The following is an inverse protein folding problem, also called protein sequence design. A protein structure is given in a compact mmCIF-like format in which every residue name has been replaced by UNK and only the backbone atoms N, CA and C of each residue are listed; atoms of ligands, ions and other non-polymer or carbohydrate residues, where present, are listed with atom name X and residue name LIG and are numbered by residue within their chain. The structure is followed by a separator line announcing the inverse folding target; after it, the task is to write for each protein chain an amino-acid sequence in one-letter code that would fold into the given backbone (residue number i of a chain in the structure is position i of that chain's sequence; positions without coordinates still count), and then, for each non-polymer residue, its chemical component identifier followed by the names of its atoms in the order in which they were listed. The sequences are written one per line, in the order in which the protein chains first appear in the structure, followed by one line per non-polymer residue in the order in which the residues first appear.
data_IF_023568525174
#
_entry.id   IF_023568525174
#
_cell.length_a   1.000
_cell.length_b   1.000
_cell.length_c   1.000
_cell.angle_alpha   90.00
_cell.angle_beta   90.00
_cell.angle_gamma   90.00
#
_symmetry.space_group_name_H-M   'P 1'
#
loop_
_entity.id
_entity.type
_entity.pdbx_description
1 polymer ?
#
# COMPACT_ATOMS: atom_id res chain seq x y z
N UNK A 1 -9.26 7.05 19.18
CA UNK A 1 -9.57 6.05 18.24
C UNK A 1 -8.95 4.85 18.10
N UNK A 2 -9.72 3.75 18.08
CA UNK A 2 -8.82 2.28 17.76
C UNK A 2 -8.02 2.44 16.42
N UNK A 3 -6.82 1.27 16.53
CA UNK A 3 -5.83 1.45 15.30
C UNK A 3 -6.81 0.24 13.98
N UNK A 4 -8.05 -0.56 14.41
CA UNK A 4 -8.56 -1.07 13.60
C UNK A 4 -9.44 -0.31 12.71
N UNK A 5 -10.16 0.64 13.44
CA UNK A 5 -10.95 1.76 12.96
C UNK A 5 -10.10 2.88 11.53
N UNK A 6 -9.06 3.28 12.10
CA UNK A 6 -8.19 3.78 10.96
C UNK A 6 -7.76 3.53 9.67
N UNK A 7 -7.13 2.08 10.40
CA UNK A 7 -7.20 1.02 9.18
C UNK A 7 -8.11 0.76 7.83
N UNK A 8 -9.57 0.71 8.66
CA UNK A 8 -10.63 0.42 7.49
C UNK A 8 -10.88 1.75 6.85
N UNK A 9 -10.91 2.85 7.61
CA UNK A 9 -10.27 4.63 6.57
C UNK A 9 -9.58 4.50 5.61
N UNK A 10 -8.61 3.94 5.69
CA UNK A 10 -7.58 3.95 4.57
C UNK A 10 -8.23 3.12 3.23
N UNK A 11 -10.13 2.73 3.16
CA UNK A 11 -9.68 2.00 1.86
C UNK A 11 -9.78 2.50 0.24
N UNK A 12 -8.92 1.80 -0.17
CA UNK A 12 -8.20 1.95 -1.41
C UNK A 12 -8.59 0.54 -2.32
N UNK A 13 -9.24 0.51 -2.97
CA UNK A 13 -9.68 -0.87 -4.18
C UNK A 13 -8.67 -1.05 -5.01
N UNK A 14 -8.19 -0.12 -5.93
CA UNK A 14 -6.59 0.03 -6.45
C UNK A 14 -5.45 -0.19 -6.09
N UNK A 15 -4.89 -0.04 -5.00
CA UNK A 15 -3.87 -0.20 -4.22
C UNK A 15 -3.04 1.17 -4.32
N UNK A 16 -3.73 2.19 -4.88
CA UNK A 16 -3.12 2.99 -4.70
C UNK A 16 -1.74 3.72 -3.51
N UNK A 17 -2.51 3.31 -2.28
CA UNK A 17 -1.92 3.51 -1.13
C UNK A 17 -1.08 2.20 -0.91
N UNK A 18 -1.10 0.93 -1.62
CA UNK A 18 -0.71 -0.29 -1.06
C UNK A 18 0.77 0.13 -0.20
N UNK A 19 1.77 0.60 -0.50
CA UNK A 19 2.64 0.58 0.79
C UNK A 19 2.37 1.01 2.13
N UNK A 20 1.19 1.83 2.43
CA UNK A 20 0.55 2.61 3.36
C UNK A 20 -0.04 2.03 4.37
N UNK A 21 -0.70 1.19 3.41
CA UNK A 21 -1.80 0.37 4.02
C UNK A 21 -1.16 -1.02 4.51
N UNK A 22 0.10 -1.36 3.95
CA UNK A 22 0.63 -2.59 3.91
C UNK A 22 1.73 -2.12 5.42
N UNK A 23 1.66 -0.96 5.94
CA UNK A 23 3.28 -0.85 7.22
C UNK A 23 1.56 -0.86 8.18
N UNK A 24 0.47 -0.65 7.96
CA UNK A 24 -0.97 -0.50 8.91
C UNK A 24 -1.46 -1.82 9.19
N UNK A 25 -1.05 -2.47 7.98
CA UNK A 25 -1.48 -4.62 8.57
C UNK A 25 -0.29 -4.75 9.14
N UNK A 26 0.95 -4.41 8.74
CA UNK A 26 2.10 -5.50 9.49
C UNK A 26 1.93 -4.92 10.92
N UNK A 27 1.54 -3.41 11.05
CA UNK A 27 1.60 -3.56 12.75
C UNK A 27 0.17 -3.66 13.45
N UNK A 28 -0.67 -3.79 12.89
CA UNK A 28 -2.25 -5.06 13.33
C UNK A 28 -1.70 -6.07 13.56
N UNK A 29 -0.68 -6.71 12.41
CA UNK A 29 -0.10 -8.37 12.86
C UNK A 29 0.64 -8.18 13.75
N UNK A 30 1.67 -7.31 13.88
CA UNK A 30 2.08 -7.42 16.05
C UNK A 30 1.54 -7.42 16.74
N UNK A 31 0.40 -6.18 16.59
CA UNK A 31 -0.40 -6.31 17.76
C UNK A 31 -1.29 -7.88 18.04
N UNK A 32 -1.82 -8.41 17.37
CA UNK A 32 -1.99 -9.62 17.16
C UNK A 32 -1.06 -10.74 18.03
N UNK A 33 0.04 -10.12 17.34
CA UNK A 33 1.09 -11.46 18.15
C UNK A 33 1.40 -11.05 19.77
N UNK A 34 1.20 -9.90 20.11
CA UNK A 34 0.75 -8.94 21.09
C UNK A 34 -0.16 -10.21 22.27
N UNK A 35 -0.91 -10.52 21.66
CA UNK A 35 -2.46 -10.62 22.19
C UNK A 35 -2.96 -9.54 22.83
N UNK A 36 -2.94 -8.23 21.89
CA UNK A 36 -3.10 -7.38 22.60
C UNK A 36 -5.29 -7.38 21.73
N UNK A 37 -5.65 -7.02 23.49
CA UNK A 37 -7.39 -7.26 22.49
C UNK A 37 -7.58 -5.50 22.01
N UNK A 38 -8.53 -5.35 20.92
CA UNK A 38 -8.74 -4.06 20.47
C UNK A 38 -9.32 -3.24 21.34
N UNK A 39 -9.93 -3.32 22.59
CA UNK A 39 -10.27 -2.75 23.74
C UNK A 39 -9.55 -2.03 24.46
N UNK A 40 -8.20 -3.10 24.45
CA UNK A 40 -6.89 -2.55 25.34
C UNK A 40 -6.00 -1.62 24.81
N UNK A 41 -5.46 -1.04 25.86
CA UNK A 41 -4.68 0.36 26.05
C UNK A 41 -3.02 -0.21 25.10
N UNK A 42 -2.75 0.24 23.84
CA UNK A 42 -1.58 -0.04 23.18
C UNK A 42 -0.13 0.07 24.56
N UNK A 43 0.62 -0.59 24.44
CA UNK A 43 1.49 -0.41 25.42
C UNK A 43 2.82 1.10 24.82
N UNK A 44 3.88 1.76 25.59
CA UNK A 44 4.17 2.96 25.19
C UNK A 44 4.71 3.16 23.78
N UNK A 45 5.00 1.82 23.97
CA UNK A 45 6.24 1.42 22.40
C UNK A 45 5.18 1.67 21.40
N UNK A 46 4.44 0.83 21.54
CA UNK A 46 3.28 0.64 19.92
C UNK A 46 2.66 1.59 20.00
N UNK A 47 2.13 2.26 21.42
CA UNK A 47 1.40 3.37 20.90
C UNK A 47 2.19 5.15 20.39
N UNK A 48 3.64 4.92 20.86
CA UNK A 48 4.36 5.62 20.16
C UNK A 48 4.40 5.79 18.76
N UNK A 49 4.85 4.16 17.64
CA UNK A 49 4.72 3.91 16.72
C UNK A 49 3.54 4.04 15.95
N UNK A 50 2.62 3.93 16.32
CA UNK A 50 1.15 3.89 16.04
C UNK A 50 0.85 5.44 15.67
N UNK A 51 1.69 6.51 16.79
CA UNK A 51 1.16 7.78 16.83
C UNK A 51 1.95 8.98 15.09
N UNK A 52 3.36 8.12 15.76
CA UNK A 52 3.93 8.34 13.78
C UNK A 52 4.01 8.11 13.09
N UNK A 53 2.83 6.83 13.08
CA UNK A 53 1.84 6.42 11.22
C UNK A 53 1.32 7.53 11.37
N UNK A 54 0.10 7.55 12.31
CA UNK A 54 -0.90 8.25 12.05
C UNK A 54 -0.81 9.77 11.57
N UNK A 55 0.74 10.59 12.37
CA UNK A 55 1.24 11.37 11.45
C UNK A 55 1.45 11.91 10.42
N UNK A 56 2.27 10.44 10.18
CA UNK A 56 3.09 10.58 8.57
C UNK A 56 1.58 10.60 7.38
N UNK A 57 0.48 9.88 8.29
CA UNK A 57 -0.79 10.04 6.50
C UNK A 57 -1.30 11.54 6.83
N UNK A 58 -0.93 12.41 7.41
CA UNK A 58 -1.06 13.62 6.88
C UNK A 58 -0.98 14.27 5.75
N UNK A 59 0.67 13.52 4.83
CA UNK A 59 1.12 13.62 3.89
C UNK A 59 0.75 13.50 2.64
N UNK A 60 -0.90 12.38 2.89
CA UNK A 60 -1.63 11.68 2.12
C UNK A 60 -2.56 13.01 1.59
N UNK A 61 -2.90 14.24 2.01
CA UNK A 61 -3.46 15.52 1.95
C UNK A 61 -2.99 15.70 0.65
N UNK A 62 -2.16 15.79 0.98
CA UNK A 62 -0.85 16.89 -0.69
C UNK A 62 -1.09 15.35 -1.82
N UNK A 63 -1.68 14.58 -1.48
CA UNK A 63 -1.37 13.32 -3.04
C UNK A 63 -2.51 13.67 -3.82
N UNK A 64 -1.91 14.20 -4.88
CA UNK A 64 -2.95 14.17 -6.23
C UNK A 64 -2.43 12.98 -7.00
N UNK A 65 -3.60 12.51 -7.27
CA UNK A 65 -3.56 10.83 -8.37
C UNK A 65 -4.35 11.25 -9.17
N UNK A 66 -3.70 10.74 -10.81
CA UNK A 66 -4.35 11.57 -11.86
C UNK A 66 -5.17 9.97 -12.09
N UNK A 67 -6.61 10.48 -11.88
CA UNK A 67 -7.33 9.41 -12.78
C UNK A 67 -7.37 8.72 -13.80
N UNK A 68 -7.14 9.62 -14.85
CA UNK A 68 -6.54 9.27 -15.81
C UNK A 68 -5.19 8.12 -16.65
N UNK A 69 -5.23 7.17 -16.69
CA UNK A 69 -3.87 6.49 -17.15
C UNK A 69 -3.56 6.00 -18.31
N UNK A 70 -4.50 6.25 -19.55
CA UNK A 70 -4.04 6.27 -20.75
C UNK A 70 -4.19 7.99 -21.42
N UNK A 71 -2.81 8.01 -22.03
CA UNK A 71 -3.53 9.60 -22.87
C UNK A 71 -4.34 9.00 -24.10
N UNK A 72 -4.66 10.18 -24.46
CA UNK A 72 -5.68 9.96 -25.43
C UNK A 72 -4.88 9.99 -26.95
N UNK A 73 -3.74 10.53 -26.79
CA UNK A 73 -3.18 10.18 -28.29
C UNK A 73 -2.36 9.05 -28.08
N UNK A 74 -2.54 8.29 -27.39
CA UNK A 74 -1.65 7.13 -27.33
C UNK A 74 -1.67 6.35 -28.70
N UNK A 75 -0.66 5.74 -29.51
CA UNK A 75 -0.56 4.84 -30.52
C UNK A 75 -0.11 3.39 -30.10
N UNK A 76 0.33 3.06 -28.74
CA UNK A 76 1.04 2.50 -28.19
C UNK A 76 0.72 2.20 -26.49
N UNK A 77 0.15 1.37 -26.29
CA UNK A 77 -0.61 1.04 -24.79
C UNK A 77 0.36 -0.63 -24.06
N UNK A 78 1.23 -0.11 -23.19
CA UNK A 78 1.61 -2.04 -22.53
C UNK A 78 1.47 -2.26 -21.37
N UNK A 79 1.11 -3.03 -20.58
CA UNK A 79 1.10 -3.34 -19.12
C UNK A 79 2.14 -4.06 -18.69
N UNK A 80 2.87 -3.41 -17.64
CA UNK A 80 4.41 -3.69 -17.17
C UNK A 80 3.82 -4.38 -15.84
N UNK A 81 3.85 -5.68 -15.47
CA UNK A 81 3.58 -6.17 -14.24
C UNK A 81 5.00 -6.36 -13.31
N UNK A 82 4.79 -5.99 -12.00
CA UNK A 82 6.47 -6.10 -11.62
C UNK A 82 5.76 -6.69 -10.12
N UNK A 83 6.47 -7.63 -9.46
CA UNK A 83 6.27 -8.02 -7.94
C UNK A 83 7.43 -8.47 -6.81
N UNK A 84 7.78 -7.88 -5.85
CA UNK A 84 8.05 -8.35 -4.90
C UNK A 84 7.34 -8.68 -3.53
N UNK A 85 8.59 -9.56 -3.35
CA UNK A 85 8.70 -10.24 -1.24
C UNK A 85 9.54 -9.69 -0.72
N UNK A 86 8.89 -9.92 0.85
CA UNK A 86 9.61 -9.99 1.32
C UNK A 86 9.51 -10.58 2.88
N UNK A 87 10.60 -10.91 3.88
CA UNK A 87 9.29 -11.53 4.91
C UNK A 87 8.13 -11.34 5.55
N UNK A 88 8.07 -9.63 5.28
CA UNK A 88 7.22 -8.93 5.66
C UNK A 88 5.58 -9.04 5.38
N UNK A 89 6.08 -9.21 4.30
CA UNK A 89 5.07 -8.26 3.08
C UNK A 89 5.39 -8.63 1.54
N UNK A 90 4.27 -9.25 0.72
CA UNK A 90 4.55 -9.53 -0.70
C UNK A 90 3.87 -8.62 -1.45
N UNK A 91 4.04 -8.47 -2.43
CA UNK A 91 3.25 -7.80 -3.31
C UNK A 91 3.17 -7.40 -4.81
N UNK A 92 2.59 -7.04 -5.82
CA UNK A 92 2.70 -6.57 -7.09
C UNK A 92 1.77 -5.58 -7.32
N UNK A 93 2.38 -4.63 -8.59
CA UNK A 93 1.79 -3.51 -9.28
C UNK A 93 2.30 -3.59 -10.48
N UNK A 94 1.13 -3.38 -11.32
CA UNK A 94 0.70 -3.11 -12.43
C UNK A 94 0.90 -1.58 -12.88
N UNK A 95 1.50 -1.35 -13.92
CA UNK A 95 1.91 0.22 -14.63
C UNK A 95 1.28 -0.01 -16.14
N UNK A 96 0.57 1.01 -16.07
CA UNK A 96 0.75 1.13 -17.44
C UNK A 96 1.48 2.29 -18.35
N UNK A 97 2.07 1.62 -19.41
CA UNK A 97 3.24 2.68 -20.33
C UNK A 97 2.30 2.96 -21.50
N UNK A 98 2.36 4.12 -22.10
CA UNK A 98 1.61 4.66 -22.95
C UNK A 98 2.54 5.38 -23.66
N UNK A 99 2.90 5.20 -25.14
CA UNK A 99 3.47 6.36 -26.09
C UNK A 99 2.39 6.43 -27.23
N UNK A 100 3.03 7.78 -27.28
CA UNK A 100 2.41 9.12 -28.42
C UNK A 100 2.92 8.36 -29.60
N UNK A 101 2.24 8.95 -30.94
CA UNK A 101 2.98 9.29 -32.27
C UNK A 101 4.01 9.81 -32.33
N UNK A 102 4.45 10.89 -31.51
CA UNK A 102 5.51 12.07 -31.64
C UNK A 102 6.58 11.40 -30.73
N UNK A 103 6.22 9.85 -29.78
CA UNK A 103 7.61 9.17 -28.79
C UNK A 103 7.20 9.97 -27.58
N UNK A 104 6.46 10.60 -27.39
CA UNK A 104 5.95 10.54 -25.51
C UNK A 104 5.93 9.71 -24.97
N UNK A 105 6.21 9.10 -23.81
CA UNK A 105 6.23 8.14 -23.24
C UNK A 105 5.54 8.50 -21.76
N UNK A 106 4.68 8.34 -21.25
CA UNK A 106 3.97 8.06 -19.55
C UNK A 106 3.82 6.74 -19.41
N UNK A 107 4.30 6.72 -17.98
CA UNK A 107 4.31 5.36 -17.39
C UNK A 107 2.97 5.74 -15.85
N UNK A 108 1.93 5.25 -15.62
CA UNK A 108 0.81 5.29 -14.26
C UNK A 108 0.94 4.53 -13.92
N UNK A 109 0.79 4.24 -12.90
CA UNK A 109 0.06 2.74 -12.26
C UNK A 109 -1.04 2.30 -12.23
N UNK A 110 -1.62 1.43 -12.33
CA UNK A 110 -3.21 1.17 -12.64
C UNK A 110 -3.65 0.28 -11.47
N UNK A 111 -3.11 -0.33 -10.95
CA UNK A 111 -3.54 -0.81 -9.90
C UNK A 111 -2.20 -1.71 -8.65
N UNK A 112 -2.26 -1.72 -7.42
CA UNK A 112 -1.45 -2.91 -6.91
C UNK A 112 -2.28 -3.53 -6.05
N UNK A 113 -1.25 -4.69 -5.11
CA UNK A 113 -2.15 -5.30 -4.56
C UNK A 113 -0.58 -5.91 -3.33
N UNK A 114 -0.98 -5.87 -2.47
CA UNK A 114 -0.30 -6.14 -1.29
C UNK A 114 -0.69 -7.15 0.00
N UNK A 115 -0.16 -8.65 0.73
CA UNK A 115 -0.59 -8.78 1.34
C UNK A 115 0.81 -9.06 2.90
N UNK A 116 0.20 -9.14 3.91
CA UNK A 116 1.43 -9.34 5.03
C UNK A 116 1.36 -10.64 4.77
N UNK A 117 2.88 -10.93 4.99
CA UNK A 117 3.77 -12.19 5.06
C UNK A 117 2.23 -13.11 6.24
N UNK A 118 2.20 -14.75 6.35
CA UNK A 118 1.85 -15.14 6.69
C UNK A 118 2.66 -15.63 7.98
N UNK A 119 2.32 -15.57 9.27
CA UNK A 119 3.44 -15.47 10.41
C UNK A 119 4.06 -17.33 10.43
N UNK A 120 3.45 -18.17 9.73
CA UNK A 120 4.61 -19.32 9.55
C UNK A 120 5.04 -19.23 7.79
N UNK A 121 6.28 -18.60 8.43
CA UNK A 121 7.49 -18.46 7.16
C UNK A 121 7.02 -19.98 5.96
N UNK A 122 7.47 -19.15 4.67
CA UNK A 122 7.41 -19.76 3.73
C UNK A 122 8.77 -19.13 3.04
N UNK A 123 9.49 -19.79 2.66
CA UNK A 123 10.55 -20.08 2.24
C UNK A 123 10.67 -19.13 1.42
N UNK A 124 11.51 -17.50 0.97
CA UNK A 124 11.84 -16.86 0.12
C UNK A 124 12.36 -17.61 -1.06
N UNK A 125 12.02 -17.34 -2.49
CA UNK A 125 13.06 -17.79 -3.45
C UNK A 125 13.80 -17.31 -3.79
#
# INVERSE_FOLDING_TARGET
MSVLSIIARLFDPLGLLGPVITKAKIFMQQLWLLKIDWSERLPEKEACEWQEFVKSLMNLNDMNIERCIVIQSAVVTELHGFCDASEKAYGAAIYARTVTAAGEVKVKLVASKSRVSPIKQVTIP
#
